data_IF_728667671625
#
_entry.id   IF_728667671625
#
_cell.length_a   1.000
_cell.length_b   1.000
_cell.length_c   1.000
_cell.angle_alpha   90.00
_cell.angle_beta   90.00
_cell.angle_gamma   90.00
#
_symmetry.space_group_name_H-M   'P 1'
#
loop_
_entity.id
_entity.type
_entity.pdbx_description
1 polymer ?
#
# COMPACT_ATOMS: atom_id res chain seq x y z
N UNK A 1 15.68 6.40 12.53
CA UNK A 1 15.10 5.48 13.26
C UNK A 1 15.73 3.95 12.82
N UNK A 2 15.88 3.49 11.73
CA UNK A 2 16.80 2.65 10.93
C UNK A 2 15.91 1.56 10.57
N UNK A 3 14.66 1.76 10.20
CA UNK A 3 13.62 1.25 10.01
C UNK A 3 13.42 0.72 8.88
N UNK A 4 13.26 -0.97 8.74
CA UNK A 4 13.44 -0.74 7.00
C UNK A 4 11.78 -0.68 6.19
N UNK A 5 12.02 -0.13 4.99
CA UNK A 5 10.95 0.49 4.33
C UNK A 5 10.60 -0.18 2.65
N UNK A 6 9.60 0.02 2.16
CA UNK A 6 8.95 -0.11 1.12
C UNK A 6 8.89 1.15 -0.01
N UNK A 7 9.86 1.70 -0.48
CA UNK A 7 10.04 3.09 -1.37
C UNK A 7 9.55 2.37 -2.82
N UNK A 8 8.25 3.34 -2.76
CA UNK A 8 7.46 3.67 -4.38
C UNK A 8 7.93 4.82 -4.72
N UNK A 9 8.73 4.32 -5.97
CA UNK A 9 9.05 6.21 -6.67
C UNK A 9 8.12 6.46 -8.06
N UNK A 10 7.27 7.32 -7.49
CA UNK A 10 6.58 8.26 -9.12
C UNK A 10 7.04 9.03 -9.89
N UNK A 11 7.20 8.89 -10.73
CA UNK A 11 8.06 9.68 -12.12
C UNK A 11 6.98 10.86 -11.78
N UNK A 12 7.51 11.98 -12.12
CA UNK A 12 6.95 13.42 -12.76
C UNK A 12 7.47 13.25 -14.42
N UNK A 13 6.28 12.74 -15.05
CA UNK A 13 6.15 13.33 -16.44
C UNK A 13 6.34 14.21 -16.82
N UNK A 14 5.78 15.41 -16.40
CA UNK A 14 6.05 16.97 -16.78
C UNK A 14 5.61 17.20 -15.47
N UNK A 15 7.57 17.58 -14.48
CA UNK A 15 7.55 18.45 -14.16
C UNK A 15 7.40 19.65 -13.30
N UNK A 16 6.73 20.47 -14.71
CA UNK A 16 6.01 21.35 -14.36
C UNK A 16 4.63 21.83 -13.90
N UNK A 17 4.12 20.85 -14.46
CA UNK A 17 2.63 20.19 -14.27
C UNK A 17 2.57 19.66 -12.69
N UNK A 18 3.67 19.29 -12.51
CA UNK A 18 3.71 18.24 -10.79
C UNK A 18 3.15 16.91 -11.36
N UNK A 19 2.02 16.86 -9.64
CA UNK A 19 1.74 15.07 -10.03
C UNK A 19 0.49 15.29 -10.33
N UNK A 20 0.09 13.98 -10.71
CA UNK A 20 -1.87 14.43 -11.82
C UNK A 20 -2.43 14.74 -10.64
N UNK A 21 -3.41 15.29 -10.73
CA UNK A 21 -4.57 15.16 -9.70
C UNK A 21 -4.90 14.24 -8.82
N UNK A 22 -5.23 12.67 -9.61
CA UNK A 22 -5.48 11.63 -9.18
C UNK A 22 -4.52 11.03 -8.69
N UNK A 23 -3.26 11.24 -8.40
CA UNK A 23 -2.15 10.77 -7.51
C UNK A 23 -2.17 11.36 -6.47
N UNK A 24 -2.24 12.48 -6.20
CA UNK A 24 -2.41 13.56 -5.30
C UNK A 24 -3.37 13.08 -4.25
N UNK A 25 -4.47 12.85 -5.01
CA UNK A 25 -6.03 12.19 -4.00
C UNK A 25 -5.49 11.20 -3.62
N UNK A 26 -4.87 10.43 -4.48
CA UNK A 26 -4.23 8.75 -3.51
C UNK A 26 -3.50 8.77 -2.64
N UNK A 27 -2.60 9.78 -2.59
CA UNK A 27 -1.69 10.30 -1.73
C UNK A 27 -2.66 10.99 -0.68
N UNK A 28 -3.32 12.14 -0.62
CA UNK A 28 -4.35 11.88 0.51
C UNK A 28 -4.80 11.22 0.84
N UNK A 29 -5.51 10.59 0.39
CA UNK A 29 -6.37 9.83 1.31
C UNK A 29 -5.75 8.70 2.18
N UNK A 30 -4.31 7.79 1.42
CA UNK A 30 -3.40 6.84 2.34
C UNK A 30 -2.88 7.91 3.56
N UNK A 31 -2.35 8.84 3.39
CA UNK A 31 -1.71 9.76 4.36
C UNK A 31 -3.29 10.30 5.49
N UNK A 32 -4.68 10.06 5.38
CA UNK A 32 -5.94 9.95 6.25
C UNK A 32 -6.20 8.65 6.83
N UNK A 33 -5.80 7.45 6.03
CA UNK A 33 -5.63 6.36 6.82
C UNK A 33 -4.72 5.88 8.11
N UNK A 34 -5.31 6.15 9.36
CA UNK A 34 -5.29 5.57 10.61
C UNK A 34 -4.59 3.83 10.94
N UNK A 35 -3.71 3.67 11.58
CA UNK A 35 -2.63 2.75 11.43
C UNK A 35 -3.79 1.82 11.45
N UNK A 36 -3.92 0.94 10.93
CA UNK A 36 -4.66 -0.71 11.01
C UNK A 36 -3.83 -1.75 10.74
N UNK A 37 -3.87 -3.34 11.35
CA UNK A 37 -3.20 -4.30 10.89
C UNK A 37 -3.01 -4.72 9.74
N UNK A 38 -4.33 -4.59 9.15
CA UNK A 38 -4.48 -5.47 7.51
C UNK A 38 -4.96 -3.95 6.75
N UNK A 39 -4.04 -3.02 6.76
CA UNK A 39 -3.62 -1.46 5.77
C UNK A 39 -2.28 -1.19 5.76
N UNK A 40 -1.82 -1.37 4.49
CA UNK A 40 -0.28 -0.89 4.18
C UNK A 40 0.07 0.77 4.79
N UNK A 41 1.19 0.61 5.58
CA UNK A 41 0.72 1.91 6.33
C UNK A 41 1.91 3.31 5.43
N UNK A 42 1.46 4.05 5.26
CA UNK A 42 2.49 5.32 4.06
C UNK A 42 2.88 5.74 5.61
N UNK A 43 4.69 5.73 5.46
CA UNK A 43 4.86 6.64 6.82
C UNK A 43 5.89 7.90 6.07
N UNK A 44 5.80 7.91 4.73
CA UNK A 44 6.02 9.35 4.44
C UNK A 44 6.01 9.42 3.15
N UNK A 45 6.18 10.74 2.40
CA UNK A 45 6.93 11.37 1.11
C UNK A 45 7.48 12.14 1.10
N UNK A 46 8.24 12.32 -0.48
CA UNK A 46 8.92 13.01 -0.07
C UNK A 46 9.40 13.55 -1.96
N UNK A 47 10.10 14.73 -1.89
CA UNK A 47 10.20 14.87 -3.66
C UNK A 47 12.11 14.51 -3.59
N UNK A 48 12.26 13.32 -4.94
CA UNK A 48 13.37 13.18 -4.95
C UNK A 48 14.01 13.33 -6.39
N UNK A 49 14.33 14.37 -7.13
CA UNK A 49 14.47 14.56 -8.63
C UNK A 49 13.37 15.05 -9.06
N UNK A 50 13.25 14.47 -10.30
CA UNK A 50 11.47 14.77 -11.03
C UNK A 50 11.10 13.39 -10.35
N UNK A 51 10.58 13.14 -9.46
CA UNK A 51 9.51 12.17 -8.85
C UNK A 51 9.26 12.39 -7.23
N UNK A 52 8.21 11.67 -6.95
CA UNK A 52 7.60 11.78 -5.36
C UNK A 52 8.43 10.06 -5.54
N UNK A 53 8.69 9.96 -4.17
CA UNK A 53 8.75 8.82 -3.40
C UNK A 53 8.10 8.54 -2.16
N UNK A 54 6.91 7.47 -2.25
CA UNK A 54 6.49 6.97 -1.10
C UNK A 54 6.97 6.02 -0.51
N UNK A 55 7.31 6.21 0.90
CA UNK A 55 7.57 5.04 1.65
C UNK A 55 6.34 4.58 2.94
N UNK A 56 6.73 3.35 2.54
CA UNK A 56 5.62 2.56 3.13
C UNK A 56 6.30 1.43 4.09
N UNK A 57 5.66 0.81 4.99
CA UNK A 57 6.04 -0.62 5.67
C UNK A 57 6.35 -1.28 5.10
N UNK A 58 7.36 -2.36 5.40
CA UNK A 58 7.99 -3.40 4.38
C UNK A 58 7.32 -4.46 4.66
N UNK A 59 7.15 -5.15 3.42
CA UNK A 59 6.29 -6.95 3.19
C UNK A 59 7.11 -7.26 2.84
N UNK A 60 7.50 -8.75 3.34
CA UNK A 60 8.19 -9.65 2.46
C UNK A 60 7.45 -10.63 1.10
N UNK A 61 6.52 -9.65 1.00
CA UNK A 61 5.44 -10.30 -0.05
C UNK A 61 4.28 -10.06 -0.10
N UNK A 62 3.33 -10.72 -1.30
CA UNK A 62 2.46 -10.70 -1.77
C UNK A 62 1.46 -11.78 -1.77
N UNK A 63 0.02 -11.63 -2.07
CA UNK A 63 -0.74 -12.80 -2.19
C UNK A 63 -0.42 -13.49 -3.31
N UNK A 64 -0.29 -12.82 -4.68
CA UNK A 64 -0.05 -13.35 -5.72
C UNK A 64 1.14 -14.11 -5.65
N UNK A 65 2.31 -14.00 -5.46
CA UNK A 65 3.67 -14.88 -5.22
C UNK A 65 3.18 -15.96 -4.35
N UNK A 66 2.31 -15.92 -3.44
CA UNK A 66 2.17 -17.13 -2.47
C UNK A 66 0.92 -17.67 -3.09
N UNK A 67 0.34 -17.12 -4.44
CA UNK A 67 -0.71 -18.05 -5.21
C UNK A 67 0.23 -18.77 -6.04
N UNK A 68 1.51 -18.30 -6.91
CA UNK A 68 2.01 -18.75 -7.75
C UNK A 68 2.92 -19.72 -6.92
N UNK A 69 3.49 -19.81 -5.79
CA UNK A 69 4.22 -20.62 -5.23
C UNK A 69 4.04 -21.88 -4.81
N UNK A 70 1.95 -21.63 -4.69
CA UNK A 70 1.63 -22.78 -3.90
C UNK A 70 0.88 -23.44 -5.55
N UNK A 71 1.72 -24.67 -5.59
CA UNK A 71 1.09 -25.99 -6.61
C UNK A 71 -0.68 -26.25 -6.63
N UNK A 72 -0.95 -26.29 -5.07
CA UNK A 72 -2.30 -26.49 -4.76
C UNK A 72 -3.08 -25.66 -4.04
N UNK A 73 -4.17 -25.58 -4.40
CA UNK A 73 -5.45 -24.58 -4.04
C UNK A 73 -4.79 -24.27 -2.02
N UNK A 74 -5.01 -22.99 -1.70
CA UNK A 74 -4.87 -22.97 -0.50
C UNK A 74 -6.30 -23.85 0.66
N UNK A 75 -5.30 -23.69 1.72
CA UNK A 75 -6.61 -24.84 2.84
C UNK A 75 -7.66 -23.98 2.78
N UNK A 76 -8.83 -24.17 3.15
CA UNK A 76 -10.41 -23.65 3.24
C UNK A 76 -9.64 -22.34 4.72
N UNK A 77 -9.49 -22.95 5.78
CA UNK A 77 -8.83 -22.31 6.72
C UNK A 77 -7.93 -20.83 6.36
N UNK A 78 -6.89 -20.86 5.42
CA UNK A 78 -5.96 -19.90 5.34
C UNK A 78 -6.93 -19.01 3.81
N UNK A 79 -7.55 -19.52 3.43
CA UNK A 79 -8.44 -18.93 2.19
C UNK A 79 -9.53 -18.12 3.38
N UNK A 80 -10.05 -18.34 4.49
CA UNK A 80 -11.13 -17.53 5.21
C UNK A 80 -10.03 -16.70 6.00
N UNK A 81 -8.94 -16.59 6.84
CA UNK A 81 -8.53 -15.52 7.56
C UNK A 81 -7.95 -14.78 6.24
N UNK A 82 -7.15 -15.25 4.80
CA UNK A 82 -6.75 -14.05 4.23
C UNK A 82 -8.12 -12.88 4.16
N UNK A 83 -8.83 -13.20 3.96
CA UNK A 83 -10.60 -12.72 3.56
C UNK A 83 -11.17 -12.26 4.29
N UNK A 84 -10.80 -12.49 5.88
CA UNK A 84 -11.39 -11.63 7.66
C UNK A 84 -10.31 -10.59 7.35
N UNK A 85 -9.15 -11.36 7.05
CA UNK A 85 -8.16 -9.89 7.52
C UNK A 85 -8.24 -9.04 6.27
N UNK A 86 -8.67 -8.89 5.01
CA UNK A 86 -8.75 -8.05 3.96
C UNK A 86 -10.39 -7.50 4.39
N UNK A 87 -11.55 -8.28 4.67
CA UNK A 87 -12.45 -7.16 4.83
C UNK A 87 -12.59 -6.26 6.13
N UNK A 88 -11.53 -6.56 7.47
CA UNK A 88 -11.25 -5.86 8.43
C UNK A 88 -10.71 -4.66 7.81
N UNK A 89 -9.71 -4.74 7.13
CA UNK A 89 -8.34 -4.07 6.20
C UNK A 89 -9.63 -2.68 5.54
N UNK A 90 -10.31 -3.23 4.52
CA UNK A 90 -11.65 -2.92 3.50
C UNK A 90 -12.90 -1.95 4.55
N UNK A 91 -12.95 -2.63 5.34
CA UNK A 91 -14.18 -1.77 6.42
C UNK A 91 -13.58 -0.73 7.52
N UNK A 92 -11.98 -0.74 7.57
CA UNK A 92 -11.57 0.35 8.23
C UNK A 92 -10.93 1.31 7.16
N UNK A 93 -10.89 1.30 6.17
CA UNK A 93 -11.02 2.32 5.24
C UNK A 93 -12.18 3.15 4.73
N UNK A 94 -13.12 1.83 4.18
CA UNK A 94 -14.80 2.58 4.16
C UNK A 94 -15.41 3.68 5.39
N UNK A 95 -14.94 3.66 6.80
CA UNK A 95 -15.26 4.31 8.03
C UNK A 95 -14.72 5.85 7.52
N UNK A 96 -13.96 6.14 6.69
CA UNK A 96 -13.17 6.83 6.63
C UNK A 96 -13.93 7.89 5.32
N UNK A 97 -14.84 7.28 4.73
CA UNK A 97 -15.67 8.18 3.97
C UNK A 97 -14.96 7.72 2.04
#
# INVERSE_FOLDING_TARGET
TGQLVALKKVPLRRPEEGLPPQTLREIKALREIEEHPHVVQLRGAFAQGPAVVLAFEYLVGDLGGLLRATPTPLPPPRVRALLAMTLRGLGHCHRLG
#
